data_IF_275967820642
#
_entry.id   IF_275967820642
#
_cell.length_a   1.000
_cell.length_b   1.000
_cell.length_c   1.000
_cell.angle_alpha   90.00
_cell.angle_beta   90.00
_cell.angle_gamma   90.00
#
_symmetry.space_group_name_H-M   'P 1'
#
loop_
_entity.id
_entity.type
_entity.pdbx_description
1 polymer ?
#
# COMPACT_ATOMS: atom_id res chain seq x y z
N UNK A 1 6.89 2.67 -2.12
CA UNK A 1 6.02 2.85 -0.83
C UNK A 1 6.02 1.43 -0.04
N UNK A 2 5.20 1.96 1.11
CA UNK A 2 5.69 0.59 2.00
C UNK A 2 4.02 0.26 2.32
N UNK A 3 2.90 0.39 1.49
CA UNK A 3 1.26 0.25 1.44
C UNK A 3 0.79 -0.77 1.98
N UNK A 4 0.01 -0.39 2.82
CA UNK A 4 -0.56 -1.77 3.81
C UNK A 4 -2.04 -2.23 3.56
N UNK A 5 -2.44 -3.54 4.11
CA UNK A 5 -3.85 -3.65 4.16
C UNK A 5 -3.65 -4.02 5.67
N UNK A 6 -4.89 -3.68 6.54
CA UNK A 6 -5.51 -3.95 7.39
C UNK A 6 -6.62 -4.42 7.81
N UNK A 7 -7.37 -5.72 8.14
CA UNK A 7 -8.71 -5.92 7.99
C UNK A 7 -8.82 -6.14 10.03
N UNK A 8 -10.10 -5.58 9.94
CA UNK A 8 -11.14 -5.37 10.98
C UNK A 8 -11.57 -6.62 11.27
N UNK A 9 -11.77 -7.29 12.50
CA UNK A 9 -12.66 -8.54 12.60
C UNK A 9 -14.04 -9.01 11.56
N UNK A 10 -14.40 -7.75 11.40
CA UNK A 10 -15.82 -7.77 10.96
C UNK A 10 -15.52 -7.94 9.36
N UNK A 11 -14.33 -8.21 8.97
CA UNK A 11 -14.01 -7.81 7.52
C UNK A 11 -14.67 -9.43 6.91
N UNK A 12 -14.69 -9.38 5.87
CA UNK A 12 -14.92 -10.86 4.79
C UNK A 12 -13.74 -11.17 4.85
N UNK A 13 -13.21 -12.62 5.22
CA UNK A 13 -12.04 -13.40 4.98
C UNK A 13 -11.69 -13.36 3.24
N UNK A 14 -12.40 -13.96 2.54
CA UNK A 14 -12.46 -14.04 1.11
C UNK A 14 -12.36 -12.64 0.57
N UNK A 15 -12.82 -11.46 1.03
CA UNK A 15 -12.38 -10.25 0.19
C UNK A 15 -11.42 -9.53 0.75
N UNK A 16 -10.37 -9.83 2.15
CA UNK A 16 -9.34 -9.47 2.51
C UNK A 16 -8.25 -10.44 1.45
N UNK A 17 -8.04 -11.69 1.80
CA UNK A 17 -7.17 -12.55 0.62
C UNK A 17 -6.90 -12.05 -0.51
N UNK A 18 -8.54 -11.69 -1.71
CA UNK A 18 -7.97 -11.36 -3.08
C UNK A 18 -7.86 -10.34 -3.23
N UNK A 19 -7.80 -9.29 -2.12
CA UNK A 19 -7.29 -7.89 -1.52
C UNK A 19 -5.73 -7.69 -1.60
N UNK A 20 -5.08 -8.88 -0.75
CA UNK A 20 -3.56 -9.26 -0.77
C UNK A 20 -3.36 -10.36 -1.95
N UNK A 21 -3.90 -10.93 -2.56
CA UNK A 21 -3.41 -11.65 -3.70
C UNK A 21 -2.95 -10.50 -4.71
N UNK A 22 -4.04 -9.81 -5.39
CA UNK A 22 -4.26 -8.60 -6.45
C UNK A 22 -3.15 -7.75 -5.81
N UNK A 23 -3.34 -6.95 -4.81
CA UNK A 23 -2.78 -6.04 -4.33
C UNK A 23 -1.09 -6.16 -4.32
N UNK A 24 -0.77 -7.64 -3.89
CA UNK A 24 0.90 -8.25 -3.78
C UNK A 24 1.51 -8.24 -4.53
N UNK A 25 0.38 -9.15 -5.54
CA UNK A 25 0.98 -9.99 -6.75
C UNK A 25 1.37 -9.60 -8.24
N UNK A 26 -0.06 -8.63 -8.57
CA UNK A 26 -0.37 -8.16 -9.71
C UNK A 26 0.91 -7.17 -10.19
N UNK A 27 1.23 -7.55 -11.20
CA UNK A 27 2.54 -6.97 -12.31
C UNK A 27 3.69 -6.99 -11.21
N UNK A 28 4.18 -8.64 -10.79
CA UNK A 28 4.90 -9.19 -9.70
C UNK A 28 5.08 -8.36 -8.16
N UNK A 29 3.94 -7.12 -8.02
CA UNK A 29 4.26 -6.32 -6.98
C UNK A 29 5.58 -5.34 -7.18
N UNK A 30 5.38 -5.11 -8.54
CA UNK A 30 6.37 -3.87 -9.05
C UNK A 30 5.48 -2.14 -9.31
N UNK A 31 4.51 -2.34 -8.40
CA UNK A 31 4.02 -1.12 -8.25
C UNK A 31 4.66 -0.41 -7.12
N UNK A 32 4.33 1.00 -7.00
CA UNK A 32 4.99 1.99 -5.77
C UNK A 32 3.51 1.55 -4.92
N UNK A 33 2.74 1.57 -5.52
CA UNK A 33 1.12 0.97 -4.91
C UNK A 33 1.14 -0.68 -4.00
N UNK A 34 1.72 -0.92 -4.58
CA UNK A 34 1.47 -2.70 -3.92
C UNK A 34 1.40 -2.75 -3.00
N UNK A 35 0.49 -3.89 -2.04
CA UNK A 35 0.32 -4.48 -0.91
C UNK A 35 1.66 -4.73 -0.41
N UNK A 36 2.44 -4.40 0.77
CA UNK A 36 4.12 -4.61 0.79
C UNK A 36 3.69 -5.17 2.25
N UNK A 37 3.15 -4.71 3.70
CA UNK A 37 2.75 -5.08 4.53
C UNK A 37 1.00 -5.43 5.10
N UNK A 38 0.72 -6.48 5.41
CA UNK A 38 -0.51 -7.12 6.04
C UNK A 38 -0.85 -7.38 7.20
N UNK A 39 -1.95 -6.30 8.01
CA UNK A 39 -2.27 -6.66 9.63
C UNK A 39 -3.77 -7.37 9.35
N UNK A 40 -3.76 -8.65 9.96
CA UNK A 40 -4.88 -9.63 10.16
C UNK A 40 -5.25 -10.06 11.55
N UNK A 41 -6.49 -9.49 11.84
CA UNK A 41 -6.86 -10.12 13.00
C UNK A 41 -6.62 -11.82 13.36
N UNK A 42 -6.09 -12.15 14.07
CA UNK A 42 -6.08 -13.41 14.74
C UNK A 42 -7.76 -14.36 14.62
N UNK A 43 -8.72 -14.12 14.57
CA UNK A 43 -10.18 -14.55 14.48
C UNK A 43 -10.54 -14.93 12.61
N UNK A 44 -9.93 -14.24 11.96
CA UNK A 44 -10.00 -14.19 10.38
C UNK A 44 -8.79 -15.27 9.63
N UNK A 45 -7.48 -14.85 10.27
CA UNK A 45 -6.35 -15.42 9.60
C UNK A 45 -6.59 -16.93 9.23
N UNK A 46 -7.44 -18.00 9.80
CA UNK A 46 -7.11 -19.43 9.08
C UNK A 46 -8.16 -19.23 7.87
N UNK A 47 -9.49 -18.66 8.04
CA UNK A 47 -9.89 -18.68 6.83
C UNK A 47 -9.26 -17.99 5.04
N UNK A 48 -8.64 -16.70 5.88
CA UNK A 48 -7.76 -15.71 4.69
C UNK A 48 -6.48 -16.93 4.31
N UNK A 49 -6.08 -16.97 5.14
CA UNK A 49 -4.54 -18.38 4.94
C UNK A 49 -4.73 -19.33 4.12
N UNK A 50 -6.38 -19.82 4.14
CA UNK A 50 -6.84 -21.35 3.38
C UNK A 50 -6.96 -20.82 1.57
N UNK A 51 -8.34 -19.41 1.76
CA UNK A 51 -8.07 -18.99 0.41
C UNK A 51 -6.97 -18.05 -0.25
N UNK A 52 -6.17 -17.43 -0.05
CA UNK A 52 -4.66 -16.90 0.00
C UNK A 52 -4.32 -18.24 -0.87
N UNK A 53 -3.79 -19.10 0.06
CA UNK A 53 -3.19 -20.26 -0.31
C UNK A 53 -3.89 -20.70 -1.65
N UNK A 54 -5.03 -20.96 -1.64
CA UNK A 54 -5.63 -21.57 -2.92
C UNK A 54 -5.38 -20.56 -4.18
N UNK A 55 -5.72 -19.76 -3.79
CA UNK A 55 -5.55 -18.37 -5.04
C UNK A 55 -3.80 -18.32 -5.69
N UNK A 56 -3.08 -18.50 -4.83
CA UNK A 56 -1.78 -18.76 -5.11
C UNK A 56 -1.11 -19.58 -5.82
N UNK A 57 -1.82 -20.58 -5.16
CA UNK A 57 -1.20 -22.48 -5.73
C UNK A 57 -1.90 -22.37 -7.48
N UNK A 58 -3.40 -21.62 -7.51
CA UNK A 58 -3.76 -21.03 -8.72
C UNK A 58 -2.96 -20.28 -9.90
N UNK A 59 -2.24 -19.67 -9.41
CA UNK A 59 -1.33 -18.61 -10.29
C UNK A 59 -0.28 -19.21 -10.75
N UNK A 60 -0.44 -19.03 -12.37
CA UNK A 60 0.91 -20.06 -13.09
C UNK A 60 1.58 -18.99 -13.41
N UNK A 61 2.96 -19.06 -13.73
CA UNK A 61 4.11 -18.04 -14.09
C UNK A 61 5.21 -18.55 -15.12
N UNK A 62 5.11 -17.66 -15.97
CA UNK A 62 5.98 -17.91 -16.94
C UNK A 62 6.35 -16.53 -18.08
N UNK A 63 6.57 -17.10 -19.50
CA UNK A 63 6.49 -15.95 -20.23
C UNK A 63 5.33 -14.78 -20.35
N UNK A 64 5.41 -13.70 -20.25
CA UNK A 64 4.48 -12.70 -20.78
C UNK A 64 3.87 -12.47 -22.12
N UNK A 65 3.84 -13.65 -22.76
CA UNK A 65 3.45 -14.10 -24.38
C UNK A 65 2.08 -14.62 -23.93
N UNK A 66 2.07 -15.80 -23.04
CA UNK A 66 1.31 -16.64 -22.79
C UNK A 66 0.59 -15.89 -21.89
N UNK A 67 -0.85 -15.71 -21.74
CA UNK A 67 -1.79 -14.28 -21.51
C UNK A 67 -2.57 -15.45 -20.02
N UNK A 68 -1.77 -16.78 -19.99
CA UNK A 68 -2.37 -17.72 -19.06
C UNK A 68 -1.61 -17.34 -17.75
N UNK A 69 -0.68 -16.62 -17.55
CA UNK A 69 0.60 -16.40 -16.67
C UNK A 69 0.28 -15.40 -15.92
N UNK A 70 0.01 -15.07 -14.40
CA UNK A 70 -0.15 -13.97 -13.72
C UNK A 70 0.78 -13.81 -13.63
N UNK A 71 1.72 -14.29 -13.12
CA UNK A 71 3.31 -14.02 -12.59
C UNK A 71 4.48 -13.96 -13.84
N UNK A 72 4.85 -13.10 -13.96
CA UNK A 72 5.93 -12.99 -15.11
C UNK A 72 7.43 -12.68 -14.19
N UNK A 73 8.77 -12.35 -15.04
CA UNK A 73 9.47 -12.23 -14.63
C UNK A 73 9.79 -10.96 -13.52
N UNK A 74 10.39 -10.68 -12.60
CA UNK A 74 10.93 -9.20 -12.24
C UNK A 74 12.04 -8.24 -13.28
N UNK A 75 12.17 -7.32 -12.96
CA UNK A 75 12.55 -6.24 -14.16
C UNK A 75 14.01 -6.52 -14.37
N UNK A 76 15.00 -7.06 -13.16
CA UNK A 76 16.54 -6.85 -13.57
C UNK A 76 16.23 -8.02 -12.60
N UNK A 77 18.03 -8.60 -12.69
CA UNK A 77 18.94 -9.50 -11.82
C UNK A 77 19.18 -8.89 -10.96
N UNK A 78 19.75 -7.77 -10.56
CA UNK A 78 19.64 -6.70 -9.66
C UNK A 78 18.28 -6.40 -8.20
N UNK A 79 17.55 -6.80 -9.40
CA UNK A 79 16.04 -6.90 -8.15
C UNK A 79 15.34 -8.65 -7.52
N UNK A 80 15.92 -9.47 -8.58
CA UNK A 80 15.57 -10.66 -8.94
C UNK A 80 16.85 -10.93 -7.64
N UNK A 81 18.05 -10.51 -7.68
CA UNK A 81 19.47 -11.01 -6.46
C UNK A 81 18.84 -10.15 -4.79
N UNK A 82 18.32 -9.45 -4.73
CA UNK A 82 17.63 -8.66 -3.59
C UNK A 82 16.42 -9.34 -3.02
N UNK A 83 15.49 -9.81 -3.98
CA UNK A 83 14.09 -10.28 -3.53
C UNK A 83 14.69 -11.70 -2.56
N UNK A 84 15.86 -11.90 -3.77
CA UNK A 84 16.11 -13.59 -3.10
C UNK A 84 16.57 -13.69 -1.54
N UNK A 85 17.38 -12.63 -1.89
CA UNK A 85 18.32 -12.22 -0.20
C UNK A 85 17.68 -12.14 0.72
N UNK A 86 15.67 -11.56 0.64
CA UNK A 86 15.21 -11.17 1.41
C UNK A 86 13.93 -12.32 1.93
N UNK A 87 14.20 -13.03 0.92
CA UNK A 87 13.89 -14.22 0.95
C UNK A 87 14.60 -15.49 1.92
N UNK A 88 15.58 -15.26 1.80
CA UNK A 88 16.50 -16.07 2.37
C UNK A 88 16.78 -15.93 4.06
N UNK A 89 16.72 -14.37 3.53
CA UNK A 89 16.77 -14.18 5.33
C UNK A 89 15.65 -14.56 6.04
N UNK A 90 14.64 -14.26 5.34
CA UNK A 90 12.81 -14.27 6.26
C UNK A 90 13.28 -16.12 6.34
N UNK A 91 13.59 -16.81 5.74
CA UNK A 91 13.17 -18.55 5.88
C UNK A 91 14.63 -19.09 6.83
N UNK A 92 15.51 -18.03 7.62
CA UNK A 92 16.67 -18.26 8.45
C UNK A 92 16.66 -17.46 10.09
N UNK A 93 15.52 -17.19 9.99
CA UNK A 93 14.82 -16.21 10.89
C UNK A 93 13.87 -16.30 11.52
N UNK A 94 14.44 -16.22 13.00
CA UNK A 94 13.35 -16.32 14.02
C UNK A 94 12.25 -15.94 14.04
N UNK A 95 12.05 -14.92 13.90
CA UNK A 95 11.09 -13.74 13.83
C UNK A 95 9.99 -13.43 12.33
N UNK A 96 10.38 -14.30 11.78
CA UNK A 96 9.62 -14.75 10.45
C UNK A 96 9.86 -16.19 9.52
N UNK A 97 8.80 -16.55 9.34
CA UNK A 97 8.59 -17.86 8.37
C UNK A 97 7.78 -17.66 7.02
N UNK A 98 8.21 -18.15 6.00
CA UNK A 98 7.78 -18.03 4.31
C UNK A 98 7.07 -19.04 4.71
N UNK A 99 5.75 -18.89 4.67
CA UNK A 99 4.41 -19.68 4.69
C UNK A 99 3.82 -20.55 3.39
N UNK A 100 4.05 -19.43 2.26
CA UNK A 100 3.77 -19.51 0.97
C UNK A 100 5.05 -19.06 0.27
N UNK A 101 4.73 -19.90 -1.15
CA UNK A 101 6.08 -19.54 -2.41
C UNK A 101 7.56 -19.93 -1.93
N UNK A 102 8.40 -18.57 -2.00
CA UNK A 102 9.54 -18.71 -1.56
C UNK A 102 10.95 -19.10 -2.14
N UNK A 103 10.11 -19.94 -3.81
CA UNK A 103 11.45 -20.39 -4.34
C UNK A 103 11.37 -19.27 -5.64
N UNK A 104 12.67 -19.36 -6.41
CA UNK A 104 13.07 -18.07 -7.29
C UNK A 104 13.98 -18.98 -8.06
N UNK A 105 14.05 -18.82 -9.50
CA UNK A 105 14.79 -19.07 -10.27
C UNK A 105 15.42 -18.39 -11.59
N UNK A 106 16.83 -18.20 -12.51
CA UNK A 106 17.63 -16.91 -13.17
C UNK A 106 17.64 -17.96 -13.98
N UNK A 107 17.70 -19.14 -14.27
CA UNK A 107 17.93 -20.26 -15.13
C UNK A 107 17.64 -19.71 -16.47
N UNK A 108 15.98 -18.93 -16.44
CA UNK A 108 15.53 -18.70 -17.77
C UNK A 108 14.83 -17.36 -17.91
N UNK A 109 15.01 -16.79 -17.00
CA UNK A 109 14.44 -14.99 -16.26
C UNK A 109 14.63 -15.02 -14.93
N UNK A 110 14.41 -14.00 -14.46
CA UNK A 110 14.24 -12.92 -13.38
C UNK A 110 12.93 -14.07 -12.43
N UNK A 111 12.55 -14.64 -12.45
CA UNK A 111 11.28 -15.43 -11.76
C UNK A 111 11.53 -15.99 -10.22
N UNK A 112 10.47 -15.02 -9.44
CA UNK A 112 10.10 -14.90 -8.35
C UNK A 112 8.43 -15.53 -8.23
N UNK A 113 8.57 -16.28 -7.14
CA UNK A 113 7.36 -16.89 -6.48
C UNK A 113 6.50 -16.22 -5.74
N UNK A 114 5.37 -15.48 -5.85
CA UNK A 114 4.55 -15.03 -5.35
C UNK A 114 4.90 -15.99 -3.38
N UNK A 115 5.49 -14.85 -2.96
CA UNK A 115 5.96 -15.11 -1.29
C UNK A 115 5.11 -14.53 -0.51
N UNK A 116 4.59 -15.06 0.99
CA UNK A 116 3.96 -14.74 1.86
C UNK A 116 4.95 -14.97 3.00
N UNK A 117 5.46 -13.69 3.82
CA UNK A 117 5.78 -13.84 5.01
C UNK A 117 5.43 -13.93 6.22
N UNK A 118 5.03 -14.79 6.87
CA UNK A 118 4.55 -14.49 8.58
C UNK A 118 5.60 -14.02 9.31
N UNK A 119 5.22 -12.93 9.92
CA UNK A 119 5.85 -12.19 11.01
C UNK A 119 5.55 -12.40 12.43
N UNK A 120 6.15 -12.74 13.87
CA UNK A 120 5.44 -12.17 14.85
C UNK A 120 6.07 -10.74 15.15
N UNK A 121 6.90 -10.04 14.47
CA UNK A 121 7.58 -8.95 14.95
C UNK A 121 6.86 -7.87 13.87
N UNK A 122 6.25 -6.96 14.38
CA UNK A 122 5.54 -6.12 13.66
C UNK A 122 6.16 -4.74 13.31
N UNK A 123 7.59 -4.63 13.25
CA UNK A 123 8.60 -3.86 12.53
C UNK A 123 9.59 -4.96 12.12
N UNK A 124 9.53 -6.08 11.66
CA UNK A 124 10.20 -6.69 11.14
C UNK A 124 10.68 -5.93 9.36
N UNK A 125 11.94 -6.70 9.27
CA UNK A 125 12.86 -5.61 8.29
C UNK A 125 11.93 -5.39 6.87
N UNK A 126 11.13 -6.58 6.27
CA UNK A 126 10.39 -6.74 5.61
C UNK A 126 8.86 -5.99 5.52
N UNK A 127 8.37 -5.44 6.68
CA UNK A 127 7.28 -4.67 7.13
C UNK A 127 7.54 -3.15 6.72
N UNK A 128 9.08 -2.97 6.83
CA UNK A 128 9.70 -1.03 7.09
C UNK A 128 9.97 -1.03 5.39
N UNK A 129 11.43 -2.28 4.85
CA UNK A 129 12.03 -1.80 3.53
C UNK A 129 11.46 -2.20 2.46
N UNK A 130 11.20 -1.25 1.54
CA UNK A 130 10.46 -1.41 -0.19
C UNK A 130 11.42 -2.49 -0.70
N UNK A 131 10.76 -3.70 -0.88
CA UNK A 131 11.42 -4.45 -2.00
C UNK A 131 11.09 -4.45 -3.08
N UNK A 132 9.94 -4.21 -4.01
CA UNK A 132 9.41 -3.60 -5.24
C UNK A 132 9.27 -5.14 -5.82
N UNK A 133 8.65 -5.91 -5.53
CA UNK A 133 8.90 -7.17 -5.94
C UNK A 133 7.36 -8.44 -5.54
N UNK A 134 7.16 -9.62 -5.47
CA UNK A 134 6.10 -10.20 -5.22
C UNK A 134 6.49 -11.01 -3.61
N UNK A 135 6.32 -10.23 -2.96
CA UNK A 135 6.76 -10.60 -1.38
C UNK A 135 5.90 -9.85 -0.90
N UNK A 136 5.09 -10.05 0.23
CA UNK A 136 4.13 -9.80 1.03
C UNK A 136 4.38 -10.15 2.71
N UNK A 137 4.67 -9.18 3.70
CA UNK A 137 4.32 -9.81 4.54
C UNK A 137 2.81 -9.31 5.36
N UNK A 138 2.84 -10.10 6.39
CA UNK A 138 1.88 -10.65 7.37
C UNK A 138 2.20 -10.57 8.83
N UNK A 139 1.49 -9.89 9.72
CA UNK A 139 1.22 -9.70 11.24
C UNK A 139 -0.21 -9.95 11.83
N UNK A 140 -0.47 -11.33 12.69
CA UNK A 140 -1.46 -11.15 13.01
C UNK A 140 -1.49 -10.52 14.37
N UNK A 141 -2.85 -9.86 14.63
CA UNK A 141 -2.84 -8.85 15.73
C UNK A 141 -4.02 -9.57 16.42
N UNK A 142 -4.10 -10.12 17.99
CA UNK A 142 -5.37 -10.11 18.36
C UNK A 142 -6.49 -8.99 18.45
N UNK A 143 -7.57 -10.02 18.26
CA UNK A 143 -9.01 -8.90 17.92
C UNK A 143 -9.44 -7.64 18.57
N UNK A 144 -9.10 -7.58 19.62
CA UNK A 144 -9.11 -6.48 20.99
C UNK A 144 -8.07 -5.54 20.45
N UNK A 145 -7.59 -5.65 20.11
CA UNK A 145 -6.03 -4.16 19.59
C UNK A 145 -6.32 -4.09 18.35
N UNK A 146 -7.46 -3.21 18.50
CA UNK A 146 -7.98 -3.15 16.67
C UNK A 146 -7.46 -1.46 16.70
N UNK A 147 -7.63 -0.60 17.48
CA UNK A 147 -7.07 1.03 17.88
C UNK A 147 -5.15 1.00 18.05
N UNK A 148 -4.46 0.04 18.74
CA UNK A 148 -3.60 -0.11 18.95
C UNK A 148 -2.94 -0.42 17.80
N UNK A 149 -3.73 -1.81 16.73
CA UNK A 149 -3.03 -2.21 15.64
C UNK A 149 -2.97 -0.95 14.17
N UNK A 150 -3.82 0.13 14.55
CA UNK A 150 -4.40 1.22 13.75
C UNK A 150 -2.87 2.27 13.92
N UNK A 151 -2.75 2.67 15.15
CA UNK A 151 -1.42 3.22 15.49
C UNK A 151 -0.25 2.39 15.07
N UNK A 152 0.01 1.17 15.42
CA UNK A 152 1.17 0.47 14.38
C UNK A 152 1.60 0.92 13.46
N UNK A 153 0.06 0.66 12.11
CA UNK A 153 0.41 0.66 10.76
C UNK A 153 0.93 2.11 10.70
N UNK A 154 0.48 2.83 11.29
CA UNK A 154 0.88 4.55 11.32
C UNK A 154 2.37 4.98 11.13
N UNK A 155 2.74 3.83 12.19
CA UNK A 155 3.91 4.29 12.80
C UNK A 155 5.17 3.27 12.19
N UNK A 156 4.92 2.34 11.55
CA UNK A 156 5.83 1.30 11.21
C UNK A 156 6.62 2.00 10.03
N UNK A 157 5.94 2.89 9.45
CA UNK A 157 6.83 3.22 7.48
C UNK A 157 7.19 4.74 7.95
N UNK A 158 7.77 4.82 7.03
CA UNK A 158 8.44 6.32 6.91
C UNK A 158 7.34 6.86 5.48
N UNK A 159 6.90 5.70 5.03
CA UNK A 159 5.80 6.64 3.62
C UNK A 159 4.71 6.67 4.02
N UNK A 160 3.78 6.93 3.32
CA UNK A 160 2.37 7.24 3.08
C UNK A 160 1.77 7.49 1.56
N UNK A 161 1.76 6.44 0.68
CA UNK A 161 1.67 6.57 -0.38
C UNK A 161 -0.29 6.20 -0.72
N UNK A 162 -0.22 4.95 -0.03
CA UNK A 162 -1.49 3.76 -0.44
C UNK A 162 -1.65 3.40 0.99
N UNK A 163 -3.03 2.83 1.05
CA UNK A 163 -3.80 1.64 2.45
C UNK A 163 -4.42 1.73 2.06
N UNK A 164 -5.04 0.47 2.87
CA UNK A 164 -6.82 -0.51 2.37
C UNK A 164 -7.06 -0.39 3.82
N UNK A 165 -8.44 -0.56 3.97
CA UNK A 165 -8.76 -1.10 5.46
C UNK A 165 -10.39 -1.76 4.64
N UNK A 166 -10.27 -3.22 5.37
CA UNK A 166 -10.85 -3.92 5.22
C UNK A 166 -12.25 -4.19 6.69
N UNK A 167 -13.51 -3.45 6.08
CA UNK A 167 -14.11 -3.76 7.63
C UNK A 167 -15.73 -3.97 7.00
N UNK A 168 -16.85 -4.83 7.43
CA UNK A 168 -18.23 -4.52 7.61
C UNK A 168 -18.50 -3.63 8.87
N UNK A 169 -18.25 -3.46 9.30
CA UNK A 169 -18.44 -2.06 10.72
C UNK A 169 -18.04 -0.69 10.25
N UNK A 170 -19.04 -0.23 10.50
CA UNK A 170 -18.77 1.60 9.78
C UNK A 170 -17.93 2.20 10.93
N UNK A 171 -18.24 1.95 11.97
CA UNK A 171 -17.30 2.45 13.13
C UNK A 171 -16.32 2.30 12.88
N UNK A 172 -15.55 0.80 12.88
CA UNK A 172 -14.09 0.75 12.49
C UNK A 172 -13.97 1.52 11.55
N UNK A 173 -14.63 1.90 10.27
CA UNK A 173 -14.05 2.14 9.19
C UNK A 173 -13.77 3.92 9.46
N UNK A 174 -14.63 4.34 10.54
CA UNK A 174 -14.40 5.98 10.71
C UNK A 174 -13.21 5.87 11.49
N UNK A 175 -12.82 5.10 12.45
CA UNK A 175 -12.12 5.03 13.22
C UNK A 175 -10.76 4.94 12.81
N UNK A 176 -10.67 3.98 11.72
CA UNK A 176 -9.11 3.64 10.61
C UNK A 176 -9.08 4.97 9.82
N UNK A 177 -9.97 5.71 9.15
CA UNK A 177 -10.08 6.86 8.72
C UNK A 177 -9.40 8.27 8.99
N UNK A 178 -9.47 8.21 10.64
CA UNK A 178 -9.13 9.45 11.11
C UNK A 178 -8.14 8.81 12.00
N UNK A 179 -7.38 7.84 12.11
CA UNK A 179 -6.41 7.11 12.86
C UNK A 179 -5.41 7.15 12.21
N UNK A 180 -5.99 7.16 10.34
CA UNK A 180 -4.70 6.54 9.46
C UNK A 180 -5.04 7.63 8.64
N UNK A 181 -5.39 9.09 8.99
CA UNK A 181 -5.56 9.95 7.82
C UNK A 181 -3.80 10.77 7.21
N UNK A 182 -2.90 10.40 8.07
CA UNK A 182 -1.16 10.87 7.97
C UNK A 182 -0.80 9.41 6.96
N UNK A 183 -1.29 8.50 6.95
CA UNK A 183 -0.68 6.97 6.48
C UNK A 183 -0.80 6.71 5.48
N UNK A 184 -1.41 7.04 4.78
CA UNK A 184 -1.85 7.49 3.20
C UNK A 184 -2.57 8.37 2.45
N UNK A 185 -1.87 8.47 0.94
CA UNK A 185 -2.67 10.02 0.25
C UNK A 185 -3.78 9.16 -0.42
N UNK A 186 -3.48 7.98 -1.04
CA UNK A 186 -4.69 7.28 -1.42
C UNK A 186 -4.65 6.29 -0.57
N UNK A 187 -6.78 6.49 0.30
CA UNK A 187 -7.09 5.41 1.13
C UNK A 187 -8.18 4.65 0.42
N UNK A 188 -8.17 3.34 0.77
CA UNK A 188 -9.17 2.33 0.10
C UNK A 188 -9.98 1.66 1.22
N UNK A 189 -11.32 1.22 0.76
CA UNK A 189 -12.41 0.87 1.72
C UNK A 189 -12.91 -0.33 0.94
N UNK A 190 -12.57 -1.60 1.60
CA UNK A 190 -13.17 -2.88 0.96
C UNK A 190 -12.19 -2.63 -0.55
N UNK A 191 -11.33 -2.35 -0.68
CA UNK A 191 -10.57 -2.80 -2.38
C UNK A 191 -9.09 -2.68 -2.11
N UNK A 192 -7.99 -3.32 -3.14
CA UNK A 192 -7.10 -3.55 -2.92
C UNK A 192 -6.11 -2.32 -3.12
N UNK A 193 -4.90 -1.58 -2.25
CA UNK A 193 -4.45 -0.26 -2.00
C UNK A 193 -3.92 -0.18 -3.08
N UNK A 194 -3.86 -0.80 -5.02
CA UNK A 194 -2.97 -0.64 -5.85
C UNK A 194 -4.23 0.10 -6.80
N UNK A 195 -3.65 0.13 -8.39
CA UNK A 195 -4.82 0.03 -9.71
C UNK A 195 -5.60 1.69 -9.44
N UNK A 196 -4.92 2.70 -9.18
CA UNK A 196 -5.66 4.23 -9.23
C UNK A 196 -5.85 4.30 -10.99
N UNK A 197 -6.70 4.58 -11.49
CA UNK A 197 -7.12 4.74 -12.48
C UNK A 197 -7.07 6.20 -12.91
N UNK A 198 -6.70 6.91 -13.75
CA UNK A 198 -6.84 8.11 -14.23
C UNK A 198 -8.01 8.68 -14.66
N UNK A 199 -8.32 10.26 -13.82
CA UNK A 199 -9.66 10.71 -14.26
C UNK A 199 -10.54 9.91 -12.94
N UNK A 200 -10.16 8.96 -12.47
CA UNK A 200 -11.01 8.48 -11.06
C UNK A 200 -10.53 8.52 -10.01
N UNK A 201 -9.55 8.44 -9.60
CA UNK A 201 -8.56 8.53 -8.73
C UNK A 201 -7.38 9.62 -8.52
N UNK A 202 -7.43 10.84 -8.07
CA UNK A 202 -5.80 11.39 -8.17
C UNK A 202 -4.82 10.48 -7.19
N UNK A 203 -4.01 10.62 -7.53
CA UNK A 203 -2.74 9.82 -6.99
C UNK A 203 -1.70 10.65 -6.68
N UNK A 204 -1.56 10.06 -5.28
CA UNK A 204 -0.30 11.10 -4.25
C UNK A 204 -0.38 10.29 -2.92
N UNK A 205 0.80 10.74 -2.51
CA UNK A 205 1.06 10.32 -0.93
C UNK A 205 1.89 11.21 -0.27
N UNK A 206 2.28 11.05 0.76
CA UNK A 206 2.53 12.24 1.98
C UNK A 206 3.92 11.89 2.60
N UNK A 207 4.61 12.13 3.84
CA UNK A 207 6.38 12.03 4.10
C UNK A 207 6.82 11.21 3.60
N UNK A 208 7.87 10.48 3.30
CA UNK A 208 8.82 9.86 2.31
C UNK A 208 8.36 9.89 0.83
N UNK A 209 6.40 9.44 0.53
CA UNK A 209 6.30 8.88 -0.69
C UNK A 209 6.22 10.31 -1.47
N UNK A 210 5.86 11.52 -1.28
CA UNK A 210 6.04 12.62 -2.05
C UNK A 210 5.18 14.09 -1.01
N UNK A 211 4.72 15.06 -2.01
CA UNK A 211 4.39 16.01 -1.65
C UNK A 211 3.01 16.41 -1.38
N UNK A 212 2.08 15.32 -1.83
CA UNK A 212 0.88 14.72 -1.68
C UNK A 212 -0.28 15.72 -2.56
N UNK A 213 0.41 16.17 -3.86
CA UNK A 213 -0.14 16.85 -4.80
C UNK A 213 -0.88 16.51 -5.46
N UNK A 214 -1.55 15.27 -5.77
CA UNK A 214 -2.62 14.84 -5.98
C UNK A 214 -2.24 14.25 -7.86
N UNK A 215 -1.45 14.14 -8.75
CA UNK A 215 -1.34 13.85 -10.36
C UNK A 215 -2.90 13.20 -10.83
N UNK A 216 -3.35 13.98 -11.49
CA UNK A 216 -4.43 13.82 -12.26
C UNK A 216 -5.38 14.54 -11.49
N UNK A 217 -5.19 15.83 -10.47
CA UNK A 217 -6.15 16.42 -10.03
C UNK A 217 -5.62 18.16 -10.69
N UNK A 218 -6.76 18.90 -10.27
CA UNK A 218 -6.53 20.43 -10.59
C UNK A 218 -5.41 21.15 -9.78
N UNK A 219 -5.37 20.12 -8.08
CA UNK A 219 -4.33 21.15 -7.14
C UNK A 219 -3.02 20.47 -7.74
N UNK A 220 -2.53 19.83 -8.76
CA UNK A 220 -1.56 19.56 -9.04
C UNK A 220 -0.91 20.68 -10.30
N UNK A 221 -1.87 20.91 -10.80
CA UNK A 221 -1.45 21.81 -11.94
C UNK A 221 -1.11 22.91 -10.83
N UNK A 222 -1.59 23.47 -9.77
CA UNK A 222 -0.94 25.11 -9.21
C UNK A 222 0.43 24.78 -8.70
N UNK A 223 1.01 23.86 -8.65
CA UNK A 223 2.42 23.28 -8.45
C UNK A 223 3.06 23.92 -9.82
N UNK A 224 2.63 24.23 -10.94
CA UNK A 224 3.36 24.99 -12.30
C UNK A 224 3.20 26.24 -12.48
N UNK A 225 2.54 26.76 -11.75
CA UNK A 225 1.77 27.80 -11.84
C UNK A 225 2.36 28.72 -11.24
N UNK A 226 2.57 30.14 -11.18
CA UNK A 226 3.06 31.27 -10.32
C UNK A 226 1.63 32.01 -10.25
N UNK A 227 1.40 32.12 -8.80
CA UNK A 227 -0.24 33.43 -9.04
C UNK A 227 0.47 34.65 -8.68
N UNK A 228 -0.17 35.80 -9.71
CA UNK A 228 -0.25 37.02 -9.30
C UNK A 228 -1.64 37.49 -8.99
N UNK A 229 -1.77 38.41 -8.09
CA UNK A 229 -2.95 39.41 -7.98
C UNK A 229 -2.66 40.84 -8.52
N UNK A 230 -3.31 41.30 -9.05
CA UNK A 230 -3.28 42.45 -9.48
C UNK A 230 -4.66 43.26 -9.18
N UNK A 231 -4.51 44.23 -8.47
CA UNK A 231 -5.85 45.07 -7.86
C UNK A 231 -5.63 46.37 -8.69
N UNK A 232 -6.65 46.91 -9.46
CA UNK A 232 -6.56 48.29 -10.06
C UNK A 232 -7.66 49.28 -9.43
N UNK A 233 -7.40 50.19 -9.31
CA UNK A 233 -7.98 51.53 -8.81
C UNK A 233 -8.06 52.22 -9.93
N UNK A 234 -9.24 52.52 -10.18
CA UNK A 234 -9.58 53.62 -11.39
C UNK A 234 -10.08 54.91 -10.93
N UNK A 235 -9.96 55.05 -9.52
CA UNK A 235 -10.47 56.52 -8.90
C UNK A 235 -9.89 56.30 -7.98
N UNK A 236 -8.59 56.72 -7.83
CA UNK A 236 -7.39 56.40 -6.86
C UNK A 236 -7.68 57.81 -5.85
N UNK A 237 -7.82 57.50 -4.38
CA UNK A 237 -8.50 59.02 -3.77
C UNK A 237 -7.33 59.89 -3.32
N UNK A 238 -7.87 61.29 -3.35
CA UNK A 238 -7.00 62.03 -3.59
C UNK A 238 -6.47 62.35 -1.83
N UNK A 239 -7.03 62.43 -0.90
CA UNK A 239 -7.41 62.45 0.55
C UNK A 239 -6.85 61.23 1.15
N UNK A 240 -6.10 61.24 2.38
CA UNK A 240 -5.69 59.89 3.01
C UNK A 240 -6.37 59.76 4.30
N UNK A 241 -7.78 60.20 4.20
CA UNK A 241 -8.92 60.19 5.42
C UNK A 241 -9.63 59.56 4.85
N UNK A 242 -10.12 58.41 5.61
CA UNK A 242 -11.25 57.57 4.90
C UNK A 242 -12.85 58.48 5.40
N UNK A 243 -13.87 58.22 5.05
CA UNK A 243 -14.77 58.79 5.49
C UNK A 243 -15.17 59.14 6.85
N UNK A 244 -15.04 57.69 7.83
CA UNK A 244 -14.64 58.09 9.18
C UNK A 244 -14.31 58.92 9.62
N UNK A 245 -13.31 59.85 9.19
CA UNK A 245 -12.15 60.63 10.04
C UNK A 245 -12.86 61.85 9.54
N UNK A 246 -14.09 61.83 9.39
CA UNK A 246 -14.91 63.64 8.59
C UNK A 246 -13.68 64.39 7.55
#
# INVERSE_FOLDING_TARGET
GKDFIIAHPSANPAQVAVGIARGAFEFQGQKCSAASRVYVPQSLWPAVQAKLEADLKSMKMGSPEDMSNFITAVISEASFDKLARYIDQAKNDSDAEVIMGGNYDKSKGYFIEPTVILTTNPKYNTMCTELFGPVVTIYIYEDAKWSETLKLVDETSEYALTGAVFSQCRYAVEEATVALQNAAGNFYINDKPTGAVVGMQPFGGARGSGTNDKAGSSQNLLRWASVRTIKETFVTPEDYKYPFLG
#
